data_IF_286578111577
#
_entry.id   IF_286578111577
#
_cell.length_a   1.000
_cell.length_b   1.000
_cell.length_c   1.000
_cell.angle_alpha   90.00
_cell.angle_beta   90.00
_cell.angle_gamma   90.00
#
_symmetry.space_group_name_H-M   'P 1'
#
loop_
_entity.id
_entity.type
_entity.pdbx_description
1 polymer ?
#
# COMPACT_ATOMS: atom_id res chain seq x y z
N UNK A 1 21.96 1.53 -1.68
CA UNK A 1 21.29 1.35 -0.89
C UNK A 1 20.43 0.37 -0.92
N UNK A 2 20.22 -0.66 0.52
CA UNK A 2 19.29 -1.50 0.50
C UNK A 2 18.41 -0.93 1.00
N UNK A 3 17.01 -1.56 0.02
CA UNK A 3 16.05 -0.76 0.71
C UNK A 3 15.20 -2.26 1.75
N UNK A 4 15.15 -1.24 2.88
CA UNK A 4 14.56 -1.94 4.17
C UNK A 4 12.95 -2.67 4.03
N UNK A 5 13.10 -4.37 4.32
CA UNK A 5 12.26 -4.90 4.03
C UNK A 5 11.52 -4.86 5.48
N UNK A 6 9.52 -4.27 5.14
CA UNK A 6 9.25 -4.10 6.50
C UNK A 6 7.17 -4.62 5.55
N UNK A 7 6.21 -4.97 6.76
CA UNK A 7 4.95 -5.37 6.11
C UNK A 7 4.29 -4.84 7.03
N UNK A 8 3.22 -4.14 6.49
CA UNK A 8 1.89 -4.28 7.27
C UNK A 8 0.57 -5.27 7.09
N UNK A 9 0.01 -5.67 7.73
CA UNK A 9 -1.31 -6.70 7.57
C UNK A 9 -2.59 -5.77 7.83
N UNK A 10 -3.44 -6.32 6.81
CA UNK A 10 -5.11 -5.74 6.91
C UNK A 10 -5.39 -6.90 7.98
N UNK A 11 -5.86 -7.04 9.02
CA UNK A 11 -6.95 -7.90 9.80
C UNK A 11 -8.60 -7.81 9.51
N UNK A 12 -8.82 -8.69 8.64
CA UNK A 12 -9.98 -9.21 8.41
C UNK A 12 -11.08 -8.86 9.34
N UNK A 13 -10.96 -9.37 10.37
CA UNK A 13 -12.22 -9.50 11.90
C UNK A 13 -12.13 -7.96 12.44
N UNK A 14 -11.43 -7.44 12.41
CA UNK A 14 -10.96 -6.49 13.54
C UNK A 14 -10.91 -5.19 12.50
N UNK A 15 -10.56 -5.35 11.28
CA UNK A 15 -10.81 -4.18 10.09
C UNK A 15 -10.06 -3.03 10.36
N UNK A 16 -8.68 -3.35 10.64
CA UNK A 16 -7.44 -2.73 11.05
C UNK A 16 -6.62 -2.46 10.25
N UNK A 17 -6.01 -2.13 10.01
CA UNK A 17 -3.91 -2.12 9.26
C UNK A 17 -3.22 -2.57 10.87
N UNK A 18 -2.23 -3.44 10.83
CA UNK A 18 -1.47 -4.25 12.03
C UNK A 18 0.12 -3.80 11.73
N UNK A 19 0.80 -3.35 12.21
CA UNK A 19 2.01 -3.99 12.07
C UNK A 19 2.04 -5.37 12.38
N UNK A 20 3.68 -5.16 11.03
CA UNK A 20 4.46 -6.74 11.53
C UNK A 20 5.61 -6.81 11.89
N UNK A 21 6.00 -7.92 12.52
CA UNK A 21 6.96 -7.71 13.02
C UNK A 21 7.86 -8.75 12.68
N UNK A 22 6.92 -10.55 12.57
CA UNK A 22 7.87 -11.28 12.40
C UNK A 22 6.98 -12.47 11.41
N UNK A 23 7.41 -12.87 10.26
CA UNK A 23 6.86 -13.95 9.67
C UNK A 23 7.69 -14.79 9.45
N UNK A 24 6.76 -16.00 9.77
CA UNK A 24 7.39 -17.73 10.15
C UNK A 24 6.68 -18.27 8.59
N UNK A 25 7.61 -18.45 7.36
CA UNK A 25 7.14 -19.05 6.17
C UNK A 25 6.80 -20.13 6.00
N UNK A 26 7.37 -20.77 7.29
CA UNK A 26 7.36 -22.31 6.98
C UNK A 26 5.90 -22.61 8.04
N UNK A 27 5.72 -22.36 8.84
CA UNK A 27 4.41 -22.12 9.48
C UNK A 27 3.21 -21.73 8.83
N UNK A 28 3.45 -20.57 7.80
CA UNK A 28 2.76 -19.54 7.08
C UNK A 28 1.98 -18.95 8.98
N UNK A 29 2.56 -18.29 9.75
CA UNK A 29 2.03 -17.56 10.16
C UNK A 29 2.75 -16.55 10.79
N UNK A 30 2.02 -15.17 11.26
CA UNK A 30 2.81 -13.84 11.63
C UNK A 30 2.53 -13.49 12.93
N UNK A 31 3.53 -12.59 13.45
CA UNK A 31 3.10 -11.49 14.94
C UNK A 31 2.82 -10.69 14.77
N UNK A 32 1.75 -9.72 15.11
CA UNK A 32 1.37 -8.57 15.33
C UNK A 32 1.69 -8.10 16.91
N UNK A 33 2.27 -6.57 16.77
CA UNK A 33 2.38 -6.41 18.09
C UNK A 33 1.37 -6.27 19.46
N UNK A 34 0.95 -7.05 20.41
CA UNK A 34 -0.71 -6.97 20.87
C UNK A 34 -1.08 -7.66 20.90
N UNK A 35 -0.82 -8.74 19.66
CA UNK A 35 -2.02 -9.66 18.97
C UNK A 35 -1.29 -11.29 19.21
N UNK A 36 -2.51 -12.54 19.00
CA UNK A 36 -2.11 -13.40 18.78
C UNK A 36 -1.58 -13.50 17.54
N UNK A 37 -0.53 -14.88 17.93
CA UNK A 37 -0.16 -15.25 15.73
C UNK A 37 -1.62 -15.80 15.35
N UNK A 38 -1.30 -14.99 13.77
CA UNK A 38 -2.30 -14.79 12.88
C UNK A 38 -1.90 -15.90 12.03
N UNK A 39 -2.99 -17.00 10.78
CA UNK A 39 -2.64 -17.15 9.82
C UNK A 39 -1.96 -16.32 8.73
N UNK A 40 -1.15 -16.39 7.98
CA UNK A 40 -1.05 -15.65 6.74
C UNK A 40 -2.45 -15.86 5.68
N UNK A 41 -3.36 -17.20 5.60
CA UNK A 41 -4.16 -16.89 4.56
C UNK A 41 -5.49 -15.69 5.48
N UNK A 42 -5.32 -15.58 6.19
CA UNK A 42 -6.47 -14.93 7.35
C UNK A 42 -5.91 -13.21 7.45
N UNK A 43 -4.99 -12.69 6.68
CA UNK A 43 -4.75 -11.04 6.36
C UNK A 43 -3.93 -10.98 5.28
N UNK A 44 -4.24 -9.43 5.02
CA UNK A 44 -3.19 -9.33 3.79
C UNK A 44 -2.06 -8.98 4.12
N UNK A 45 -1.16 -9.27 3.26
CA UNK A 45 -0.10 -8.51 3.71
C UNK A 45 0.58 -7.55 2.56
N UNK A 46 0.82 -6.40 2.76
CA UNK A 46 1.44 -5.31 2.16
C UNK A 46 2.62 -4.57 2.38
N UNK A 47 3.85 -4.77 1.43
CA UNK A 47 5.02 -4.53 1.43
C UNK A 47 4.83 -3.18 1.77
N UNK A 48 5.92 -2.85 2.29
CA UNK A 48 6.63 -1.25 2.48
C UNK A 48 7.24 -1.16 0.89
N UNK A 49 7.11 -0.11 -0.07
CA UNK A 49 7.62 0.18 -1.40
C UNK A 49 9.64 0.65 -1.14
N UNK A 50 9.79 1.03 0.34
CA UNK A 50 10.95 1.98 0.20
C UNK A 50 10.92 3.22 -0.44
N UNK A 51 9.54 3.60 -0.41
CA UNK A 51 9.76 5.05 -0.30
C UNK A 51 8.89 5.94 0.22
N UNK A 52 8.78 6.82 0.55
CA UNK A 52 8.14 8.21 1.47
C UNK A 52 7.25 8.78 0.58
N UNK A 53 6.22 9.77 1.01
CA UNK A 53 5.44 10.33 0.68
C UNK A 53 5.84 11.86 0.87
N UNK A 54 4.97 13.42 0.56
CA UNK A 54 5.61 14.39 0.80
C UNK A 54 5.73 14.67 2.08
N UNK A 55 5.07 13.90 3.10
CA UNK A 55 5.45 14.17 4.68
C UNK A 55 5.82 13.35 5.31
N UNK A 56 6.88 12.71 4.71
CA UNK A 56 7.83 11.90 5.04
C UNK A 56 6.94 10.36 5.55
N UNK A 57 5.55 9.94 5.67
CA UNK A 57 5.25 9.01 6.00
C UNK A 57 5.42 7.67 4.60
N UNK A 58 5.61 6.79 5.47
CA UNK A 58 5.75 5.69 4.21
C UNK A 58 4.95 5.30 3.31
N UNK A 59 5.28 4.82 2.16
CA UNK A 59 4.53 3.89 1.33
C UNK A 59 4.33 2.45 1.35
N UNK A 60 3.14 2.54 0.84
CA UNK A 60 3.20 0.63 1.17
C UNK A 60 2.05 0.03 -0.15
N UNK A 61 2.31 -1.24 -0.29
CA UNK A 61 1.59 -1.75 -1.94
C UNK A 61 -0.04 -1.25 -0.53
N UNK A 62 -1.09 -1.47 -1.75
CA UNK A 62 -2.02 -1.22 -1.85
C UNK A 62 -2.66 0.49 -1.03
N UNK A 63 -1.49 1.14 -0.61
CA UNK A 63 -1.66 2.88 -0.03
C UNK A 63 -2.38 3.17 -1.63
N UNK A 64 -3.34 4.66 -1.12
CA UNK A 64 -4.07 5.14 -1.77
C UNK A 64 -3.25 6.62 -2.05
N UNK A 65 -2.70 7.16 -3.03
CA UNK A 65 -1.94 8.41 -3.09
C UNK A 65 -3.02 9.67 -3.86
N UNK A 66 -2.73 10.67 -3.41
CA UNK A 66 -2.72 11.70 -3.73
C UNK A 66 -1.45 12.26 -4.86
N UNK A 67 -1.66 12.49 -6.25
CA UNK A 67 -0.43 13.34 -6.72
C UNK A 67 -0.78 13.87 -7.69
N UNK A 68 0.29 15.44 -7.40
CA UNK A 68 -0.14 16.83 -8.23
C UNK A 68 1.11 16.67 -9.11
N UNK A 69 0.57 16.31 -10.57
CA UNK A 69 1.02 16.93 -11.30
C UNK A 69 2.09 18.36 -12.14
N UNK A 70 2.78 18.66 -12.72
CA UNK A 70 3.53 19.63 -13.35
C UNK A 70 2.44 20.59 -13.74
N UNK A 71 1.31 20.28 -14.49
CA UNK A 71 -0.12 20.78 -14.58
C UNK A 71 -0.57 21.58 -13.81
N UNK A 72 -0.50 20.71 -12.38
CA UNK A 72 -1.86 21.29 -11.24
C UNK A 72 -2.77 20.08 -11.02
N UNK A 73 -2.78 19.63 -12.10
CA UNK A 73 -3.81 18.21 -12.26
C UNK A 73 -3.55 17.03 -10.67
N UNK A 74 -4.30 16.54 -9.99
CA UNK A 74 -4.53 16.24 -9.09
C UNK A 74 -4.80 14.72 -9.36
N UNK A 75 -4.34 13.57 -9.56
CA UNK A 75 -4.78 12.04 -9.42
C UNK A 75 -4.87 11.78 -8.36
N UNK A 76 -5.72 10.63 -7.92
CA UNK A 76 -5.59 9.56 -7.04
C UNK A 76 -4.99 8.04 -7.72
N UNK A 77 -4.05 7.65 -7.61
CA UNK A 77 -3.53 6.20 -7.82
C UNK A 77 -3.62 5.27 -6.90
N UNK A 78 -3.22 4.31 -7.15
CA UNK A 78 -3.17 3.01 -5.81
C UNK A 78 -1.54 2.18 -5.84
N UNK A 79 -1.36 2.05 -5.05
CA UNK A 79 0.33 1.35 -5.16
C UNK A 79 -0.20 -0.06 -5.59
N UNK A 80 0.84 -0.89 -6.39
CA UNK A 80 0.30 -2.31 -6.53
C UNK A 80 1.85 -2.96 -6.90
N UNK A 81 1.87 -3.72 -6.46
CA UNK A 81 3.12 -4.68 -7.65
C UNK A 81 2.73 -4.99 -8.56
N UNK A 82 3.87 -4.77 -9.75
CA UNK A 82 3.64 -5.29 -11.16
C UNK A 82 4.78 -6.35 -11.58
N UNK A 83 4.21 -7.52 -11.74
CA UNK A 83 5.57 -8.45 -12.09
C UNK A 83 5.75 -7.97 -13.23
N UNK A 84 4.77 -7.73 -14.57
CA UNK A 84 5.86 -7.31 -15.76
C UNK A 84 6.73 -6.28 -15.87
N UNK A 85 6.79 -5.10 -14.47
CA UNK A 85 7.81 -4.11 -14.07
C UNK A 85 8.52 -4.94 -13.16
N UNK A 86 8.37 -5.90 -12.32
CA UNK A 86 9.41 -6.38 -11.33
C UNK A 86 9.60 -5.69 -9.81
N UNK A 87 8.15 -4.56 -9.64
CA UNK A 87 8.73 -3.46 -8.91
C UNK A 87 7.05 -2.85 -8.75
N UNK A 88 7.13 -2.02 -7.67
CA UNK A 88 6.08 -1.07 -7.10
C UNK A 88 5.88 -0.14 -8.41
N UNK A 89 4.19 0.13 -8.75
CA UNK A 89 4.02 0.79 -9.61
C UNK A 89 2.48 1.37 -8.74
N UNK A 90 2.37 2.45 -9.59
CA UNK A 90 1.15 3.65 -9.05
C UNK A 90 0.40 3.73 -10.41
N UNK A 91 -1.11 2.56 -9.87
CA UNK A 91 -2.25 3.03 -10.69
C UNK A 91 -3.50 3.44 -10.74
N UNK A 92 -3.11 4.46 -12.29
CA UNK A 92 -4.24 5.22 -12.70
C UNK A 92 -5.37 4.26 -12.67
N UNK A 93 -6.55 4.71 -12.77
CA UNK A 93 -7.77 3.67 -13.79
C UNK A 93 -7.98 3.70 -15.21
N UNK A 94 -7.49 5.86 -14.97
CA UNK A 94 -8.25 6.04 -16.54
C UNK A 94 -6.46 5.82 -17.24
N UNK A 95 -5.65 5.55 -16.75
CA UNK A 95 -4.51 6.15 -17.11
C UNK A 95 -3.45 5.14 -16.89
N UNK A 96 -3.57 3.72 -16.54
CA UNK A 96 -2.47 2.87 -16.34
C UNK A 96 -1.59 2.85 -15.22
N UNK A 97 -0.46 1.93 -15.42
CA UNK A 97 0.63 1.89 -14.41
C UNK A 97 1.66 3.18 -14.36
N UNK A 98 2.33 3.87 -13.65
CA UNK A 98 2.81 4.90 -13.87
C UNK A 98 4.45 4.41 -12.77
N UNK A 99 5.67 4.44 -13.26
CA UNK A 99 6.66 4.72 -12.20
C UNK A 99 7.10 6.45 -11.55
N UNK A 100 6.40 6.41 -10.09
CA UNK A 100 5.98 7.91 -9.56
C UNK A 100 8.08 8.37 -9.53
N UNK A 101 8.72 9.23 -9.60
CA UNK A 101 9.18 9.79 -9.26
C UNK A 101 9.53 11.03 -9.23
N UNK A 102 10.41 11.57 -7.98
CA UNK A 102 10.35 13.26 -8.04
C UNK A 102 9.05 13.91 -7.89
N UNK A 103 7.67 13.44 -7.58
CA UNK A 103 6.25 14.28 -7.69
C UNK A 103 6.16 14.67 -6.50
N UNK A 104 5.30 15.48 -6.17
CA UNK A 104 4.39 15.50 -4.31
C UNK A 104 3.57 14.61 -4.79
N UNK A 105 3.56 13.40 -3.84
CA UNK A 105 2.85 12.61 -3.47
C UNK A 105 2.46 12.65 -1.66
N UNK A 106 0.43 12.30 -1.74
CA UNK A 106 0.50 12.50 -0.24
C UNK A 106 -0.31 11.01 0.07
N UNK A 107 -0.38 10.03 0.81
CA UNK A 107 -0.70 8.70 1.03
C UNK A 107 -2.22 9.71 1.89
N UNK A 108 -3.40 9.10 1.12
CA UNK A 108 -4.82 9.65 1.31
C UNK A 108 -5.70 8.88 2.04
N UNK A 109 -5.32 7.07 1.79
CA UNK A 109 -5.64 5.92 1.95
C UNK A 109 -5.49 4.46 1.84
N UNK A 110 -5.84 3.56 2.09
CA UNK A 110 -5.64 2.50 1.31
C UNK A 110 -6.62 2.05 1.15
N UNK A 111 -7.19 1.15 0.24
CA UNK A 111 -7.88 -0.02 -0.63
C UNK A 111 -8.64 -0.87 0.53
N UNK A 112 -8.17 -1.10 1.87
CA UNK A 112 -8.96 -1.81 2.93
C UNK A 112 -10.18 -0.72 3.58
N UNK A 113 -9.19 0.32 4.17
CA UNK A 113 -9.69 1.30 5.33
C UNK A 113 -10.53 2.06 4.43
N UNK A 114 -10.06 2.56 3.25
CA UNK A 114 -11.04 3.53 2.26
C UNK A 114 -11.21 3.03 1.26
N UNK A 115 -12.02 2.33 0.79
CA UNK A 115 -12.18 1.64 -0.06
C UNK A 115 -13.48 2.60 -1.05
N UNK A 116 -14.01 3.90 -0.54
CA UNK A 116 -14.77 4.68 -1.39
C UNK A 116 -13.58 5.80 -1.61
N UNK A 117 -12.36 5.97 -1.61
CA UNK A 117 -11.52 6.79 -2.63
C UNK A 117 -11.20 6.08 -3.68
N UNK A 118 -11.33 4.73 -4.06
CA UNK A 118 -11.35 4.48 -5.52
C UNK A 118 -12.71 3.99 -6.43
N UNK A 119 -13.78 4.25 -5.66
CA UNK A 119 -14.85 3.74 -6.03
C UNK A 119 -15.69 5.00 -6.73
N UNK A 120 -15.75 4.89 -7.89
CA UNK A 120 -16.45 5.77 -9.09
C UNK A 120 -17.59 6.30 -8.35
N UNK A 121 -18.27 7.13 -8.13
CA UNK A 121 -19.27 7.66 -8.29
C UNK A 121 -20.40 7.43 -9.56
N UNK A 122 -21.01 6.14 -9.39
CA UNK A 122 -22.16 5.66 -10.15
C UNK A 122 -22.91 6.72 -10.46
N UNK A 123 -22.67 7.38 -11.35
CA UNK A 123 -24.17 8.35 -11.93
C UNK A 123 -23.99 7.91 -13.30
#
# INVERSE_FOLDING_TARGET
MSRQIKFRAWEKNLKEIIPVYNINFETKMMNCNGYPWRCLDEIELMQYTGLHDTNGKEIYEGDIVSIRFFDEQLETMTVVWSEEAYGFRFRCEHNGLYHVSNTRMHVIGNIYENPELIQEDKQ
#
